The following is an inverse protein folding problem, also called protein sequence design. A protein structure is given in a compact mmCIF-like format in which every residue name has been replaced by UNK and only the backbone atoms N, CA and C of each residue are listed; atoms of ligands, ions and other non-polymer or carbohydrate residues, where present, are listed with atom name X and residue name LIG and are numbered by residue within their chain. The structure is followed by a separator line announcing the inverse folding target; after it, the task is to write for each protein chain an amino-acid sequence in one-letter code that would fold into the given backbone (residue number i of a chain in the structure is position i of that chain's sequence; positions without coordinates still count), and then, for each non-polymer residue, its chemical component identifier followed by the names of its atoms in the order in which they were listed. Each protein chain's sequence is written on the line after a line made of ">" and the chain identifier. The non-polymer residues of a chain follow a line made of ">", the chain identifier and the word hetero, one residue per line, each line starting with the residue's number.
data_IF_683731916667
#
_entry.id   IF_683731916667
#
_cell.length_a   1.000
_cell.length_b   1.000
_cell.length_c   1.000
_cell.angle_alpha   90.00
_cell.angle_beta   90.00
_cell.angle_gamma   90.00
#
_symmetry.space_group_name_H-M   'P 1'
#
loop_
_entity.id
_entity.type
_entity.pdbx_description
1 polymer ?
#
# COMPACT_ATOMS: atom_id res chain seq x y z
N UNK A 1 12.99 -7.85 5.70
CA UNK A 1 12.35 -6.70 6.20
C UNK A 1 10.54 -7.37 6.42
N UNK A 2 10.44 -7.97 5.80
CA UNK A 2 9.01 -8.20 6.32
C UNK A 2 8.99 -8.50 7.65
N UNK A 3 9.51 -8.76 8.32
CA UNK A 3 9.45 -9.04 10.03
C UNK A 3 9.61 -7.89 10.80
N UNK A 4 10.61 -7.02 10.54
CA UNK A 4 10.48 -5.95 10.75
C UNK A 4 8.78 -4.90 10.46
N UNK A 5 8.67 -5.02 9.28
CA UNK A 5 7.01 -4.85 8.97
C UNK A 5 6.03 -5.23 9.62
N UNK A 6 6.18 -6.36 10.29
CA UNK A 6 5.46 -6.95 11.06
C UNK A 6 5.00 -6.37 12.19
N UNK A 7 6.34 -6.39 12.92
CA UNK A 7 6.44 -5.62 14.64
C UNK A 7 5.71 -4.19 14.17
N UNK A 8 6.17 -3.15 12.91
CA UNK A 8 5.65 -2.15 12.90
C UNK A 8 4.25 -2.00 12.52
N UNK A 9 3.20 -3.53 12.16
CA UNK A 9 1.74 -3.73 11.99
C UNK A 9 1.07 -3.50 13.38
N UNK A 10 1.78 -4.67 14.47
CA UNK A 10 1.12 -4.61 15.76
C UNK A 10 1.27 -3.78 16.65
N UNK A 11 2.15 -2.46 16.26
CA UNK A 11 2.29 -1.20 16.88
C UNK A 11 1.26 -0.35 16.23
N UNK A 12 1.02 -0.25 14.85
CA UNK A 12 0.09 0.82 14.34
C UNK A 12 -1.36 0.06 14.52
N UNK A 13 -1.72 -0.90 14.84
CA UNK A 13 -3.12 -1.30 15.24
C UNK A 13 -3.77 -0.89 16.40
N UNK A 14 -2.70 -0.78 17.74
CA UNK A 14 -2.56 0.26 18.95
C UNK A 14 -3.30 1.57 18.57
N UNK A 15 -2.58 2.24 17.47
CA UNK A 15 -2.51 3.67 17.25
C UNK A 15 -4.70 4.09 16.83
N UNK A 16 -5.47 2.81 16.63
CA UNK A 16 -6.52 3.13 16.04
C UNK A 16 -7.38 3.54 17.68
N UNK A 17 -6.99 3.27 18.31
CA UNK A 17 -7.26 3.41 19.78
C UNK A 17 -7.09 5.46 20.17
N UNK A 18 -6.39 5.46 19.57
CA UNK A 18 -6.54 7.48 19.27
C UNK A 18 -7.19 8.39 19.11
N UNK A 19 -7.83 7.92 18.66
CA UNK A 19 -9.17 8.12 17.98
C UNK A 19 -10.20 9.35 19.16
N UNK A 20 -10.12 8.78 20.33
CA UNK A 20 -9.93 9.33 21.44
C UNK A 20 -10.08 10.68 21.74
N UNK A 21 -8.65 10.99 20.87
CA UNK A 21 -8.24 12.43 21.26
C UNK A 21 -8.82 13.57 20.66
N UNK A 22 -9.68 12.42 19.03
CA UNK A 22 -10.80 13.95 18.41
C UNK A 22 -11.69 14.34 19.65
N UNK A 23 -12.00 13.66 20.26
CA UNK A 23 -13.30 13.85 21.16
C UNK A 23 -12.71 15.70 22.00
N UNK A 24 -11.30 15.10 22.69
CA UNK A 24 -10.90 16.21 23.63
C UNK A 24 -10.08 17.49 22.93
N UNK A 25 -10.18 17.10 21.60
CA UNK A 25 -9.84 18.16 20.53
C UNK A 25 -11.23 18.98 20.21
N UNK A 26 -12.17 18.55 19.68
CA UNK A 26 -13.42 19.43 19.69
C UNK A 26 -13.85 19.95 20.95
N UNK A 27 -13.52 19.87 22.04
CA UNK A 27 -13.95 20.74 23.89
C UNK A 27 -12.89 21.45 23.69
N UNK A 28 -11.55 21.37 23.31
CA UNK A 28 -10.38 22.22 23.15
C UNK A 28 -10.61 23.79 22.86
N UNK A 29 -11.79 23.43 21.26
CA UNK A 29 -11.91 24.41 20.12
C UNK A 29 -12.85 25.22 20.80
N UNK A 30 -13.72 24.31 21.04
CA UNK A 30 -14.95 25.13 22.26
C UNK A 30 -14.69 25.62 23.43
N UNK A 31 -13.31 25.36 23.72
CA UNK A 31 -13.11 26.02 24.86
C UNK A 31 -12.63 27.41 24.95
N UNK A 32 -12.10 27.51 23.50
CA UNK A 32 -11.39 28.77 23.15
C UNK A 32 -12.56 29.92 22.79
N UNK A 33 -13.55 29.26 21.61
CA UNK A 33 -15.06 29.67 21.47
C UNK A 33 -15.30 30.82 22.23
N UNK A 34 -15.57 30.08 23.86
CA UNK A 34 -16.40 30.28 24.93
C UNK A 34 -15.97 31.31 25.23
N UNK A 35 -14.23 31.01 25.58
CA UNK A 35 -13.53 32.18 26.51
C UNK A 35 -13.81 33.46 25.43
N UNK A 36 -13.32 33.53 24.27
CA UNK A 36 -13.49 34.44 23.46
C UNK A 36 -14.88 35.25 23.54
N UNK A 37 -15.85 34.39 23.83
CA UNK A 37 -17.54 35.05 23.96
C UNK A 37 -17.43 35.83 24.90
N UNK A 38 -17.00 35.47 26.38
CA UNK A 38 -16.95 35.78 27.31
C UNK A 38 -16.07 37.08 27.67
N UNK A 39 -15.22 37.65 26.87
CA UNK A 39 -14.41 38.35 26.80
C UNK A 39 -15.11 39.78 25.88
N UNK A 40 -15.51 39.03 24.57
CA UNK A 40 -16.45 39.93 23.75
C UNK A 40 -17.70 40.84 24.56
N UNK A 41 -18.77 39.58 25.62
CA UNK A 41 -19.34 39.95 26.21
C UNK A 41 -18.56 40.83 27.46
N UNK A 42 -17.85 40.85 27.79
CA UNK A 42 -17.56 41.99 28.88
C UNK A 42 -17.12 43.28 28.11
N UNK A 43 -16.46 43.34 26.69
CA UNK A 43 -16.61 43.78 26.24
C UNK A 43 -17.45 45.51 26.11
N UNK A 44 -18.78 44.61 25.81
CA UNK A 44 -19.75 45.29 25.21
C UNK A 44 -20.78 45.52 26.29
N UNK A 45 -20.33 45.07 28.07
CA UNK A 45 -21.41 45.42 29.09
C UNK A 45 -20.52 46.03 30.07
N UNK A 46 -19.05 46.52 29.85
CA UNK A 46 -18.16 47.14 31.39
C UNK A 46 -18.69 47.98 31.91
N UNK A 47 -19.57 48.92 31.00
CA UNK A 47 -19.94 49.87 31.45
C UNK A 47 -19.26 51.45 32.17
N UNK A 48 -17.75 51.50 31.79
CA UNK A 48 -17.01 52.63 31.81
C UNK A 48 -17.27 53.51 30.39
N UNK A 49 -17.04 55.12 31.08
CA UNK A 49 -16.66 55.41 29.64
C UNK A 49 -15.01 56.41 30.12
N UNK A 50 -14.88 57.00 29.26
CA UNK A 50 -14.08 58.02 28.21
C UNK A 50 -12.60 56.79 28.77
N UNK A 51 -11.44 57.34 29.03
CA UNK A 51 -10.33 56.48 29.10
C UNK A 51 -10.23 55.33 29.64
N UNK A 52 -10.93 54.86 30.62
CA UNK A 52 -10.77 54.29 31.41
C UNK A 52 -11.28 52.74 30.28
N UNK A 53 -12.62 53.47 29.67
CA UNK A 53 -13.29 52.30 28.41
C UNK A 53 -12.44 51.82 27.30
N UNK A 54 -11.76 53.08 26.90
CA UNK A 54 -10.62 52.89 25.93
C UNK A 54 -9.77 51.41 26.11
N UNK A 55 -9.00 51.81 27.80
CA UNK A 55 -7.67 50.90 28.12
C UNK A 55 -8.56 49.37 28.19
N UNK A 56 -10.02 49.51 28.64
CA UNK A 56 -10.49 48.02 28.68
C UNK A 56 -10.64 47.45 27.34
N UNK A 57 -11.44 48.11 26.41
CA UNK A 57 -11.30 47.85 24.79
C UNK A 57 -10.25 47.17 24.52
N UNK A 58 -9.33 48.10 24.81
CA UNK A 58 -7.79 47.56 23.74
C UNK A 58 -6.92 46.09 24.79
N UNK A 59 -7.43 46.15 26.17
CA UNK A 59 -7.23 44.74 27.38
C UNK A 59 -8.07 43.66 26.30
N UNK A 60 -8.70 44.03 25.94
CA UNK A 60 -10.36 42.78 25.49
C UNK A 60 -9.26 42.25 23.96
N UNK A 61 -9.58 43.46 23.27
CA UNK A 61 -8.78 43.26 21.91
C UNK A 61 -7.15 42.64 21.76
N UNK A 62 -6.24 42.84 22.73
CA UNK A 62 -5.42 42.17 22.99
C UNK A 62 -5.40 40.52 23.72
N UNK A 63 -6.28 40.81 24.26
CA UNK A 63 -6.30 38.98 25.42
C UNK A 63 -7.21 38.76 24.26
N UNK A 64 -8.07 38.62 23.12
CA UNK A 64 -8.49 37.82 22.55
C UNK A 64 -7.65 37.36 21.22
N UNK A 65 -6.80 38.23 20.34
CA UNK A 65 -5.51 38.22 20.32
C UNK A 65 -4.54 37.10 20.47
N UNK A 66 -4.19 37.13 21.81
CA UNK A 66 -3.49 36.00 22.27
C UNK A 66 -4.40 34.68 22.29
N UNK A 67 -5.83 34.42 22.85
CA UNK A 67 -6.28 33.31 22.81
C UNK A 67 -6.78 32.90 20.85
N UNK A 68 -6.77 33.79 20.21
CA UNK A 68 -7.12 33.14 18.70
C UNK A 68 -5.23 32.47 18.46
N UNK A 69 -4.30 33.22 18.95
CA UNK A 69 -2.73 32.82 18.48
C UNK A 69 -2.81 31.09 19.82
N UNK A 70 -3.27 31.15 20.65
CA UNK A 70 -3.19 29.90 21.24
C UNK A 70 -3.75 28.81 20.64
N UNK A 71 -5.33 29.21 20.21
CA UNK A 71 -5.63 27.94 19.61
C UNK A 71 -5.18 28.15 18.29
N UNK A 72 -4.92 28.63 17.00
CA UNK A 72 -4.16 28.45 16.01
C UNK A 72 -2.90 27.83 16.29
N UNK A 73 -1.91 27.84 17.49
CA UNK A 73 -0.81 26.97 17.65
C UNK A 73 -1.28 25.45 18.06
N UNK A 74 -2.24 25.83 18.89
CA UNK A 74 -3.28 24.07 19.33
C UNK A 74 -3.83 23.47 17.87
N UNK A 75 -4.73 24.06 17.53
CA UNK A 75 -4.67 23.39 15.81
C UNK A 75 -4.16 22.88 15.31
N UNK A 76 -2.71 23.49 15.14
CA UNK A 76 -1.54 23.51 13.93
C UNK A 76 -0.76 22.04 14.68
N UNK A 77 -0.45 22.11 15.97
CA UNK A 77 -0.08 20.41 16.76
C UNK A 77 -1.15 19.37 16.54
N UNK A 78 -2.51 19.84 16.63
CA UNK A 78 -3.60 18.68 16.13
C UNK A 78 -3.51 17.96 14.86
N UNK A 79 -3.55 19.23 14.02
CA UNK A 79 -3.50 18.77 12.27
C UNK A 79 -2.11 17.89 12.46
N UNK A 80 -1.18 18.23 12.57
CA UNK A 80 0.01 17.57 12.56
C UNK A 80 0.12 16.32 13.32
N UNK A 81 -0.13 16.13 14.69
CA UNK A 81 -1.03 14.71 15.25
C UNK A 81 -1.81 14.07 14.23
N UNK A 82 -2.98 14.43 13.26
CA UNK A 82 -3.82 13.86 12.71
C UNK A 82 -2.71 13.23 11.44
N UNK A 83 -2.18 14.01 10.93
CA UNK A 83 -1.43 13.85 9.84
C UNK A 83 -0.18 12.76 10.25
N UNK A 84 0.18 12.28 11.36
CA UNK A 84 1.03 11.30 11.96
C UNK A 84 0.22 9.78 11.71
N UNK A 85 -0.96 9.96 12.53
CA UNK A 85 -1.82 9.06 12.82
C UNK A 85 -2.56 8.41 11.22
N UNK A 86 -2.88 9.60 10.42
CA UNK A 86 -3.38 8.58 8.94
C UNK A 86 -2.12 8.39 8.31
N UNK A 87 -0.85 8.61 8.44
CA UNK A 87 0.42 7.60 7.62
C UNK A 87 0.19 6.56 8.28
N UNK A 88 0.20 6.25 9.71
CA UNK A 88 0.35 5.05 10.12
C UNK A 88 -1.14 3.99 9.71
N UNK A 89 -2.30 5.17 9.83
CA UNK A 89 -3.36 3.90 9.48
C UNK A 89 -2.94 3.55 8.10
N UNK A 90 -2.41 4.74 6.68
CA UNK A 90 -2.88 3.89 5.62
C UNK A 90 -1.45 3.02 5.27
N UNK A 91 -0.34 3.31 6.30
CA UNK A 91 0.94 2.59 5.94
C UNK A 91 0.45 0.78 6.59
N UNK A 92 -0.45 0.88 7.73
CA UNK A 92 -0.68 -0.53 7.93
C UNK A 92 -1.81 -1.54 6.92
N UNK A 93 -2.85 -0.13 6.12
CA UNK A 93 -3.61 -0.84 5.31
C UNK A 93 -2.69 -1.43 4.36
N UNK A 94 -1.51 -0.56 3.92
CA UNK A 94 -0.74 -1.33 3.10
C UNK A 94 -0.17 -2.62 2.46
N UNK A 95 0.77 -2.06 4.08
CA UNK A 95 1.11 -3.79 4.80
C UNK A 95 0.05 -5.03 4.86
N UNK A 96 -1.58 -4.34 5.26
CA UNK A 96 -2.39 -5.96 5.29
C UNK A 96 -2.20 -6.66 3.54
N UNK A 97 -2.17 -5.34 2.88
CA UNK A 97 -1.69 -6.15 1.42
C UNK A 97 -1.26 -7.11 1.46
N UNK A 98 -0.29 -7.41 2.07
CA UNK A 98 1.09 -8.41 1.85
C UNK A 98 0.74 -9.86 2.54
N UNK A 99 0.71 -10.53 1.68
CA UNK A 99 0.37 -11.90 1.98
C UNK A 99 1.45 -12.60 3.45
N UNK A 100 1.30 -13.22 4.21
CA UNK A 100 1.70 -13.93 4.67
C UNK A 100 2.47 -15.12 4.65
N UNK A 101 1.99 -15.73 3.13
CA UNK A 101 2.04 -16.99 3.07
C UNK A 101 3.21 -16.64 1.18
N UNK A 102 4.59 -17.01 0.92
CA UNK A 102 4.60 -17.00 0.01
C UNK A 102 4.34 -17.68 -1.21
N UNK A 103 3.77 -18.98 -0.99
CA UNK A 103 3.19 -20.06 -1.98
C UNK A 103 1.71 -20.34 -1.43
N UNK A 104 0.97 -20.12 -3.01
CA UNK A 104 -0.53 -21.15 -3.04
C UNK A 104 0.09 -22.21 -2.91
N UNK A 105 -1.42 -22.84 -2.60
CA UNK A 105 -1.35 -23.92 -2.36
C UNK A 105 -0.94 -25.15 -3.71
N UNK A 106 -1.18 -25.05 -5.17
CA UNK A 106 -1.21 -25.27 -6.26
C UNK A 106 0.38 -25.26 -6.90
N UNK A 107 1.00 -24.12 -6.13
CA UNK A 107 2.51 -23.85 -6.45
C UNK A 107 3.11 -25.18 -5.44
N UNK A 108 2.88 -25.21 -4.22
CA UNK A 108 3.75 -26.08 -3.32
C UNK A 108 3.29 -27.23 -3.61
N UNK A 109 2.12 -28.07 -4.58
CA UNK A 109 1.27 -28.97 -4.64
C UNK A 109 2.56 -29.63 -5.74
N UNK A 110 3.33 -28.26 -6.95
CA UNK A 110 4.03 -29.04 -7.88
C UNK A 110 5.55 -29.05 -7.44
N UNK A 111 5.42 -29.30 -5.97
CA UNK A 111 6.83 -29.74 -5.85
C UNK A 111 7.24 -30.99 -6.06
N UNK A 112 6.62 -31.94 -6.16
CA UNK A 112 5.95 -33.56 -5.91
C UNK A 112 5.85 -34.12 -7.48
N UNK A 113 5.66 -32.61 -8.36
CA UNK A 113 5.96 -32.90 -9.72
C UNK A 113 7.33 -33.56 -10.19
N UNK A 114 7.22 -34.69 -11.39
CA UNK A 114 8.67 -35.30 -11.73
C UNK A 114 9.70 -34.30 -12.84
N UNK A 115 8.36 -33.28 -12.86
CA UNK A 115 8.79 -32.86 -14.39
C UNK A 115 7.69 -31.21 -14.55
N UNK A 116 8.31 -30.31 -14.62
CA UNK A 116 7.65 -29.09 -14.64
C UNK A 116 8.40 -28.07 -15.45
N UNK A 117 7.31 -27.34 -16.66
CA UNK A 117 8.17 -26.90 -18.07
C UNK A 117 8.03 -25.18 -17.54
N UNK A 118 9.02 -25.22 -18.10
CA UNK A 118 8.72 -23.42 -17.68
C UNK A 118 9.76 -22.62 -19.45
N UNK A 119 8.90 -21.38 -19.70
CA UNK A 119 8.94 -20.82 -20.94
C UNK A 119 10.41 -19.75 -20.32
N UNK A 120 11.39 -20.16 -21.98
CA UNK A 120 12.64 -19.25 -21.81
C UNK A 120 12.47 -18.31 -21.44
N UNK A 121 11.50 -17.24 -21.77
CA UNK A 121 10.72 -16.00 -21.49
C UNK A 121 9.64 -15.87 -21.35
N UNK A 122 9.04 -14.64 -21.16
CA UNK A 122 7.60 -14.52 -21.41
C UNK A 122 6.70 -14.57 -22.19
N UNK A 123 5.87 -15.01 -22.21
CA UNK A 123 5.24 -14.89 -24.15
C UNK A 123 4.53 -13.68 -24.16
N UNK A 124 4.53 -13.23 -25.68
CA UNK A 124 4.50 -11.86 -26.25
C UNK A 124 5.21 -11.29 -27.16
N UNK A 125 4.29 -10.05 -27.21
CA UNK A 125 5.64 -9.22 -27.69
C UNK A 125 6.21 -9.35 -29.21
N UNK A 126 5.77 -10.03 -30.07
CA UNK A 126 6.40 -10.28 -31.41
C UNK A 126 7.27 -11.66 -31.53
N UNK A 127 7.10 -12.05 -30.49
CA UNK A 127 8.16 -13.34 -30.43
C UNK A 127 7.24 -14.71 -31.14
N UNK A 128 7.89 -15.64 -32.64
CA UNK A 128 7.39 -16.15 -33.30
C UNK A 128 7.74 -17.71 -32.62
N UNK A 129 8.90 -17.84 -32.24
CA UNK A 129 9.13 -19.58 -31.23
C UNK A 129 9.36 -19.31 -30.08
N UNK A 130 9.08 -19.89 -29.11
CA UNK A 130 9.23 -19.39 -27.26
C UNK A 130 9.72 -21.30 -27.04
N UNK A 131 11.31 -20.87 -26.48
CA UNK A 131 11.75 -21.87 -25.73
C UNK A 131 11.41 -22.09 -24.97
N UNK A 132 11.59 -23.55 -24.80
CA UNK A 132 11.31 -24.15 -23.01
C UNK A 132 12.14 -24.40 -22.42
N UNK A 133 12.19 -25.05 -21.16
CA UNK A 133 13.48 -25.46 -20.34
C UNK A 133 12.13 -26.24 -19.33
N UNK A 134 12.58 -27.49 -19.33
CA UNK A 134 12.23 -28.42 -17.98
C UNK A 134 12.76 -28.37 -16.65
N UNK A 135 12.36 -28.73 -15.91
CA UNK A 135 12.92 -28.19 -14.26
C UNK A 135 12.02 -29.63 -13.43
N UNK A 136 12.87 -29.89 -12.21
CA UNK A 136 11.80 -30.72 -11.29
C UNK A 136 10.92 -30.28 -10.72
N UNK A 137 9.93 -30.53 -9.99
CA UNK A 137 9.20 -29.52 -9.16
C UNK A 137 9.79 -29.04 -7.84
N UNK A 138 10.35 -29.60 -6.89
CA UNK A 138 11.53 -29.19 -6.31
C UNK A 138 12.13 -28.04 -6.46
N UNK A 139 12.85 -27.97 -7.73
CA UNK A 139 13.19 -26.46 -8.08
C UNK A 139 12.75 -25.52 -8.18
N UNK A 140 11.55 -25.68 -9.26
CA UNK A 140 10.70 -24.52 -9.92
C UNK A 140 9.66 -24.08 -8.71
N UNK A 141 9.87 -25.08 -7.20
CA UNK A 141 8.85 -24.37 -6.81
C UNK A 141 9.97 -23.19 -5.58
N UNK A 142 11.14 -24.00 -5.26
CA UNK A 142 11.97 -22.86 -4.40
C UNK A 142 12.41 -21.92 -5.57
N UNK A 143 12.72 -22.01 -6.62
CA UNK A 143 12.66 -20.82 -7.31
C UNK A 143 11.49 -20.04 -7.35
N UNK A 144 10.42 -20.06 -7.35
CA UNK A 144 9.12 -19.40 -6.90
C UNK A 144 9.22 -18.81 -5.44
N UNK A 145 9.59 -19.63 -4.77
CA UNK A 145 9.75 -19.24 -3.45
C UNK A 145 10.67 -18.28 -2.86
N UNK A 146 11.43 -18.08 -3.53
CA UNK A 146 13.06 -16.99 -3.45
C UNK A 146 12.59 -16.08 -4.63
N UNK A 147 11.97 -16.13 -5.08
CA UNK A 147 11.58 -14.48 -6.35
C UNK A 147 10.15 -14.13 -5.31
N UNK A 148 9.02 -14.55 -4.75
CA UNK A 148 8.33 -14.41 -3.60
C UNK A 148 8.39 -13.47 -2.76
N UNK A 149 9.51 -14.20 -2.08
CA UNK A 149 10.24 -13.82 -0.45
C UNK A 149 10.75 -12.09 -1.18
N UNK A 150 11.32 -12.44 -2.47
CA UNK A 150 12.52 -11.24 -2.73
C UNK A 150 11.32 -10.07 -3.21
N UNK A 151 10.11 -10.46 -3.63
CA UNK A 151 8.82 -9.55 -3.85
C UNK A 151 8.48 -8.96 -2.72
N UNK A 152 7.95 -9.96 -1.78
CA UNK A 152 7.60 -9.41 -0.36
C UNK A 152 8.56 -8.48 0.55
N UNK A 153 9.61 -8.87 0.34
CA UNK A 153 10.92 -8.11 1.26
C UNK A 153 10.74 -6.69 0.55
N UNK A 154 10.87 -6.72 -0.62
CA UNK A 154 10.67 -5.07 -1.56
C UNK A 154 9.35 -4.59 -0.97
N UNK A 155 7.93 -5.31 -1.05
CA UNK A 155 7.04 -4.72 -1.10
C UNK A 155 7.11 -3.95 0.88
N UNK A 156 7.49 -4.72 1.60
CA UNK A 156 7.82 -4.31 2.90
C UNK A 156 8.59 -3.49 3.21
N UNK A 157 9.77 -3.21 2.34
CA UNK A 157 10.73 -2.40 2.25
C UNK A 157 10.12 -0.82 1.70
N UNK A 158 9.29 -0.74 0.85
CA UNK A 158 8.21 0.23 0.58
C UNK A 158 7.39 0.27 1.45
N UNK A 159 6.39 0.11 2.36
CA UNK A 159 5.64 0.52 3.06
C UNK A 159 6.83 1.19 4.47
N UNK A 160 7.35 0.52 4.73
CA UNK A 160 8.72 1.66 5.67
C UNK A 160 9.10 2.43 5.47
N UNK A 161 9.63 2.24 3.98
CA UNK A 161 10.44 3.63 3.45
C UNK A 161 9.42 5.02 3.36
N UNK A 162 7.56 4.82 3.13
CA UNK A 162 6.56 5.48 3.04
C UNK A 162 6.72 6.18 4.71
N UNK A 163 6.54 5.35 5.46
CA UNK A 163 6.60 5.67 6.57
C UNK A 163 7.68 6.33 7.35
N UNK A 164 9.05 6.23 7.07
CA UNK A 164 9.88 7.16 7.61
C UNK A 164 10.33 8.54 6.91
N UNK A 165 9.56 8.20 5.85
CA UNK A 165 10.22 9.62 4.83
C UNK A 165 8.60 10.64 5.27
N UNK A 166 7.22 10.32 5.67
CA UNK A 166 6.16 10.57 6.11
C UNK A 166 6.54 11.40 7.12
N UNK A 167 7.18 9.96 8.54
CA UNK A 167 7.45 10.65 10.09
C UNK A 167 8.43 11.65 9.69
N UNK A 168 9.39 11.53 9.29
CA UNK A 168 10.85 12.76 8.92
C UNK A 168 9.98 14.04 8.84
N UNK A 169 9.09 14.05 7.72
CA UNK A 169 8.45 15.47 7.29
C UNK A 169 7.85 15.96 8.05
N UNK A 170 6.92 15.34 8.97
CA UNK A 170 6.23 15.57 10.30
C UNK A 170 6.96 16.04 11.04
N UNK A 171 7.93 15.34 11.15
CA UNK A 171 9.41 16.02 12.95
C UNK A 171 9.61 17.47 12.55
N UNK A 172 9.78 17.39 11.12
CA UNK A 172 10.15 18.84 10.62
C UNK A 172 9.20 19.59 10.68
N UNK A 173 8.30 19.26 10.54
CA UNK A 173 6.98 20.87 10.63
C UNK A 173 6.63 20.75 11.87
N UNK A 174 6.58 19.75 12.94
CA UNK A 174 6.97 19.79 14.71
C UNK A 174 7.89 20.58 15.06
N UNK A 175 8.79 20.58 14.31
CA UNK A 175 10.39 21.25 14.69
C UNK A 175 10.10 22.84 14.25
N UNK A 176 9.03 23.01 13.17
CA UNK A 176 9.50 24.79 13.03
C UNK A 176 8.25 25.43 13.61
N UNK A 177 6.98 23.98 13.71
CA UNK A 177 6.01 24.55 15.10
C UNK A 177 6.73 25.02 16.47
N UNK A 178 7.74 23.99 16.58
CA UNK A 178 8.25 24.69 18.09
C UNK A 178 9.19 25.75 18.21
N UNK A 179 9.63 25.76 16.97
CA UNK A 179 10.44 27.33 16.98
C UNK A 179 9.61 28.99 16.82
N UNK A 180 8.38 28.08 15.72
CA UNK A 180 6.97 29.37 15.79
C UNK A 180 6.56 29.47 17.30
N UNK A 181 6.51 28.43 18.24
CA UNK A 181 5.88 28.83 19.62
C UNK A 181 6.83 29.59 20.44
N UNK A 182 8.06 29.20 20.08
CA UNK A 182 9.29 29.85 21.19
C UNK A 182 9.67 31.40 21.35
N UNK A 183 9.12 32.06 19.51
CA UNK A 183 9.45 33.07 19.02
C UNK A 183 7.81 33.62 19.78
N UNK A 184 6.77 33.27 20.02
CA UNK A 184 5.59 33.66 20.56
C UNK A 184 6.06 33.82 22.30
N UNK A 185 6.34 33.02 22.32
CA UNK A 185 6.69 33.38 24.33
C UNK A 185 7.60 34.78 24.48
N UNK A 186 8.28 35.32 23.51
CA UNK A 186 9.76 36.07 23.67
C UNK A 186 8.88 37.05 22.99
N UNK A 187 7.74 36.94 22.14
CA UNK A 187 7.77 38.59 21.63
C UNK A 187 6.30 39.06 22.43
N UNK A 188 6.04 39.10 23.63
CA UNK A 188 4.92 39.47 24.37
C UNK A 188 4.25 40.39 23.44
N UNK A 189 4.24 41.55 23.10
CA UNK A 189 3.86 42.57 22.18
C UNK A 189 3.38 42.55 20.86
N UNK A 190 4.04 41.83 19.58
CA UNK A 190 3.43 41.69 18.58
C UNK A 190 3.22 40.43 18.39
N UNK A 191 1.79 39.89 17.96
CA UNK A 191 2.13 38.06 17.52
C UNK A 191 0.56 38.36 16.64
N UNK A 192 1.20 38.73 15.82
CA UNK A 192 0.56 38.72 14.35
C UNK A 192 1.76 37.76 13.54
N UNK A 193 1.06 36.15 12.18
CA UNK A 193 1.55 35.93 11.23
C UNK A 193 2.07 34.28 11.78
N UNK A 194 1.65 33.53 12.63
CA UNK A 194 1.96 32.37 13.35
C UNK A 194 1.86 30.90 12.55
N UNK A 195 0.45 30.79 12.69
CA UNK A 195 -0.37 29.77 12.36
C UNK A 195 -0.88 28.91 11.05
N UNK A 196 -0.78 30.29 9.75
CA UNK A 196 -0.93 29.65 8.83
C UNK A 196 -0.14 28.94 7.71
N UNK A 197 1.33 29.53 7.53
CA UNK A 197 2.14 28.71 6.80
C UNK A 197 2.12 26.99 7.04
N UNK A 198 1.96 26.80 8.39
CA UNK A 198 2.26 25.61 9.09
C UNK A 198 1.27 24.58 8.65
N UNK A 199 -0.01 25.25 8.98
CA UNK A 199 -0.95 24.48 8.43
C UNK A 199 -1.57 23.97 6.76
N UNK A 200 -1.34 25.18 5.78
CA UNK A 200 -0.67 25.07 4.49
C UNK A 200 0.14 23.69 4.22
N UNK A 201 1.53 24.03 4.54
CA UNK A 201 2.35 22.83 4.20
C UNK A 201 1.55 21.34 4.71
N UNK A 202 0.86 21.05 5.82
CA UNK A 202 0.40 20.17 6.07
C UNK A 202 -1.09 19.28 5.00
N UNK A 203 -2.09 20.35 4.63
CA UNK A 203 -2.87 19.86 4.27
C UNK A 203 -2.56 19.55 2.69
N UNK A 204 -1.28 20.26 1.92
CA UNK A 204 -0.33 19.70 0.47
C UNK A 204 -0.32 18.28 0.99
N UNK A 205 0.05 17.47 1.81
CA UNK A 205 0.65 16.09 1.71
C UNK A 205 -0.71 15.41 2.10
N UNK A 206 -2.04 15.88 2.06
CA UNK A 206 -2.79 14.51 2.21
C UNK A 206 -2.89 13.53 1.34
N UNK A 207 -2.79 12.60 1.52
CA UNK A 207 -2.77 11.66 0.29
C UNK A 207 -3.89 11.20 -0.47
N UNK A 208 -3.95 11.13 -1.76
CA UNK A 208 -5.49 10.51 -2.37
C UNK A 208 -5.38 9.20 -2.20
N UNK A 209 -6.21 8.94 -1.47
CA UNK A 209 -6.47 7.17 -1.25
C UNK A 209 -6.47 6.20 -2.62
N UNK A 210 -5.77 5.93 -3.23
CA UNK A 210 -5.64 4.92 -4.09
C UNK A 210 -5.98 3.70 -3.18
N UNK A 211 -7.33 3.47 -2.98
CA UNK A 211 -7.32 1.31 -2.57
C UNK A 211 -6.22 1.07 -3.15
N UNK A 212 -6.18 0.33 -4.39
CA UNK A 212 -5.23 -0.26 -4.89
C UNK A 212 -3.80 -0.43 -4.36
N UNK A 213 -3.21 1.01 -3.78
CA UNK A 213 -1.42 0.83 -3.57
C UNK A 213 -0.96 0.76 -4.98
N UNK A 214 -1.53 1.73 -6.17
CA UNK A 214 -0.93 0.92 -7.01
C UNK A 214 -1.09 -0.50 -8.04
N UNK A 215 -1.50 -1.21 -7.56
CA UNK A 215 -1.69 -2.80 -7.45
C UNK A 215 -2.97 -3.52 -8.05
N UNK A 216 -4.21 -2.23 -7.94
CA UNK A 216 -5.19 -2.53 -9.25
C UNK A 216 -5.28 -3.14 -10.44
N UNK A 217 -4.17 -2.16 -11.31
CA UNK A 217 -3.92 -2.63 -12.43
C UNK A 217 -3.41 -3.85 -12.70
N UNK A 218 -2.58 -4.79 -11.61
CA UNK A 218 -2.42 -6.10 -11.84
C UNK A 218 -3.31 -7.11 -11.60
N UNK A 219 -4.19 -6.60 -11.20
CA UNK A 219 -5.45 -7.87 -10.98
C UNK A 219 -6.44 -7.65 -11.97
N UNK A 220 -6.04 -6.87 -13.07
CA UNK A 220 -6.46 -7.31 -14.21
C UNK A 220 -5.26 -8.80 -14.78
N UNK A 221 -5.96 -9.79 -15.56
CA UNK A 221 -5.53 -10.72 -16.46
C UNK A 221 -4.76 -9.87 -17.67
N UNK A 222 -5.61 -8.92 -18.16
CA UNK A 222 -4.75 -8.03 -19.19
C UNK A 222 -3.76 -6.89 -18.71
N UNK A 223 -3.17 -7.60 -17.63
CA UNK A 223 -2.50 -6.72 -17.05
C UNK A 223 -0.64 -6.89 -18.06
N UNK A 224 -0.33 -5.98 -18.24
CA UNK A 224 0.86 -6.05 -19.02
C UNK A 224 2.11 -6.56 -18.01
N UNK A 225 2.19 -6.68 -17.26
CA UNK A 225 3.12 -7.62 -16.11
C UNK A 225 2.75 -9.10 -16.27
N UNK A 226 1.60 -9.62 -16.69
CA UNK A 226 1.38 -10.68 -16.77
C UNK A 226 0.69 -10.97 -18.62
N UNK A 227 1.85 -10.59 -19.25
CA UNK A 227 1.65 -10.93 -20.74
C UNK A 227 0.90 -12.34 -21.14
N UNK A 228 0.74 -13.35 -20.68
CA UNK A 228 0.01 -14.97 -21.02
C UNK A 228 -1.40 -14.73 -20.13
N UNK A 229 -1.81 -13.27 -19.78
CA UNK A 229 -2.99 -13.73 -18.92
C UNK A 229 -2.82 -14.69 -17.90
N UNK A 230 -3.95 -14.82 -17.02
CA UNK A 230 -4.92 -15.95 -16.05
C UNK A 230 -6.54 -15.84 -15.75
N UNK A 231 -6.78 -16.88 -15.70
CA UNK A 231 -7.92 -17.22 -15.37
C UNK A 231 -8.95 -16.12 -14.47
N UNK A 232 -10.10 -15.83 -14.94
CA UNK A 232 -10.91 -14.98 -14.00
C UNK A 232 -11.52 -16.32 -13.24
N UNK A 233 -11.97 -15.97 -11.33
CA UNK A 233 -12.51 -16.40 -11.00
C UNK A 233 -13.96 -16.29 -10.69
N UNK A 234 -14.28 -14.96 -11.18
CA UNK A 234 -15.53 -14.94 -11.21
C UNK A 234 -16.24 -15.08 -12.94
N UNK A 235 -15.17 -15.30 -13.59
CA UNK A 235 -16.33 -16.04 -15.16
C UNK A 235 -17.29 -17.13 -15.00
N UNK A 236 -18.35 -17.17 -15.22
CA UNK A 236 -18.43 -18.45 -15.43
C UNK A 236 -17.99 -19.64 -16.42
N UNK A 237 -18.62 -20.69 -16.36
CA UNK A 237 -17.63 -21.83 -17.27
C UNK A 237 -17.62 -21.67 -18.43
N UNK A 238 -18.82 -21.25 -19.38
CA UNK A 238 -19.44 -20.64 -19.97
C UNK A 238 -18.34 -19.72 -20.88
N UNK A 239 -18.08 -18.82 -20.21
CA UNK A 239 -17.49 -17.11 -20.56
C UNK A 239 -16.00 -17.73 -20.36
N UNK A 240 -15.09 -18.82 -19.33
CA UNK A 240 -14.04 -19.43 -19.44
C UNK A 240 -13.89 -19.93 -20.61
N UNK A 241 -14.55 -20.79 -21.14
CA UNK A 241 -14.46 -21.61 -22.37
C UNK A 241 -13.85 -20.78 -23.03
N UNK A 242 -15.17 -19.72 -23.70
CA UNK A 242 -15.27 -19.10 -24.17
C UNK A 242 -14.04 -17.86 -24.90
N UNK A 243 -13.27 -17.38 -23.70
CA UNK A 243 -12.33 -16.49 -23.61
C UNK A 243 -10.93 -17.85 -24.36
N UNK A 244 -11.19 -18.74 -22.84
CA UNK A 244 -9.92 -19.79 -23.90
C UNK A 244 -10.09 -20.35 -25.31
N UNK A 245 -11.35 -20.61 -26.16
CA UNK A 245 -11.48 -20.43 -27.24
C UNK A 245 -10.93 -20.08 -28.61
N UNK A 246 -10.88 -18.71 -27.67
CA UNK A 246 -10.29 -16.85 -28.81
C UNK A 246 -8.79 -16.91 -28.56
N UNK A 247 -8.39 -17.47 -27.25
CA UNK A 247 -7.03 -17.56 -27.20
C UNK A 247 -6.48 -18.92 -28.17
N UNK A 248 -6.98 -19.92 -28.33
CA UNK A 248 -6.73 -20.98 -29.03
C UNK A 248 -6.89 -20.32 -29.95
N UNK A 249 -7.66 -19.57 -30.97
CA UNK A 249 -8.11 -19.69 -32.12
C UNK A 249 -6.90 -18.73 -33.34
N UNK A 250 -6.37 -17.98 -31.93
CA UNK A 250 -4.97 -16.92 -32.18
C UNK A 250 -4.12 -17.48 -32.84
N UNK A 251 -3.63 -18.67 -32.70
CA UNK A 251 -2.68 -19.95 -33.24
C UNK A 251 -1.61 -20.29 -32.13
N UNK A 252 -1.22 -21.34 -32.03
CA UNK A 252 -0.11 -21.57 -31.14
C UNK A 252 0.89 -21.27 -31.31
N UNK A 253 1.79 -20.63 -30.57
CA UNK A 253 3.16 -20.01 -30.50
C UNK A 253 4.18 -21.12 -30.72
N UNK A 254 4.59 -21.51 -31.82
CA UNK A 254 5.88 -22.60 -31.77
C UNK A 254 6.50 -23.11 -30.96
N UNK A 255 7.12 -23.82 -30.22
CA UNK A 255 7.67 -23.87 -29.05
C UNK A 255 9.53 -25.03 -29.02
N UNK A 256 10.59 -24.68 -28.74
CA UNK A 256 11.86 -24.92 -29.01
C UNK A 256 12.43 -25.65 -27.55
N UNK A 257 12.34 -27.19 -27.62
CA UNK A 257 12.98 -27.42 -26.52
C UNK A 257 14.38 -27.66 -26.59
N UNK A 258 15.24 -27.69 -25.14
CA UNK A 258 17.07 -27.66 -25.65
C UNK A 258 17.24 -29.38 -25.81
N UNK A 259 18.38 -29.99 -26.88
CA UNK A 259 18.56 -31.00 -27.16
C UNK A 259 18.46 -32.37 -26.38
N UNK A 260 18.56 -33.27 -26.61
CA UNK A 260 18.61 -34.47 -25.45
C UNK A 260 19.91 -34.22 -24.68
N UNK A 261 19.74 -34.37 -23.13
CA UNK A 261 21.27 -34.15 -22.68
C UNK A 261 21.47 -32.90 -22.18
N UNK A 262 21.04 -32.08 -22.86
CA UNK A 262 21.20 -30.74 -22.39
C UNK A 262 20.54 -30.32 -21.01
N UNK A 263 21.35 -29.10 -20.37
CA UNK A 263 20.32 -28.71 -19.55
C UNK A 263 19.14 -27.97 -19.41
N UNK A 264 18.32 -28.58 -18.98
CA UNK A 264 17.07 -27.63 -19.08
C UNK A 264 16.08 -28.96 -20.19
N UNK A 265 16.73 -29.98 -20.98
CA UNK A 265 15.83 -30.71 -21.41
C UNK A 265 15.13 -31.72 -20.77
N UNK A 266 13.89 -32.62 -21.37
CA UNK A 266 13.25 -33.63 -21.13
C UNK A 266 13.82 -34.78 -20.10
N UNK A 267 15.55 -34.92 -20.72
CA UNK A 267 16.17 -36.08 -20.02
C UNK A 267 17.75 -35.54 -19.10
N UNK A 268 17.57 -33.92 -18.73
CA UNK A 268 18.47 -33.51 -18.00
C UNK A 268 17.77 -32.06 -17.40
N UNK A 269 16.48 -31.97 -16.69
CA UNK A 269 15.96 -31.25 -16.28
C UNK A 269 16.88 -30.55 -15.02
N UNK A 270 16.53 -29.54 -14.88
CA UNK A 270 17.30 -28.10 -14.33
C UNK A 270 16.90 -29.09 -12.33
N UNK A 271 17.56 -28.65 -11.54
CA UNK A 271 17.49 -29.26 -10.35
C UNK A 271 17.84 -28.34 -9.25
N UNK A 272 18.91 -27.42 -9.78
CA UNK A 272 19.19 -26.17 -8.87
C UNK A 272 18.57 -24.92 -9.80
N UNK A 273 17.55 -24.64 -8.42
CA UNK A 273 16.73 -23.15 -8.79
C UNK A 273 17.54 -22.26 -8.74
N UNK A 274 18.48 -21.49 -8.76
CA UNK A 274 19.64 -20.99 -8.99
C UNK A 274 19.30 -20.45 -10.82
N UNK A 275 19.12 -21.50 -11.26
CA UNK A 275 19.20 -21.52 -12.60
C UNK A 275 17.77 -21.01 -13.30
N UNK A 276 17.44 -20.75 -12.65
CA UNK A 276 15.72 -20.69 -12.59
C UNK A 276 15.50 -18.52 -12.25
N UNK A 277 16.58 -18.49 -11.57
CA UNK A 277 16.05 -16.53 -11.27
C UNK A 277 16.74 -15.76 -11.79
N UNK A 278 17.05 -16.26 -13.30
CA UNK A 278 16.94 -14.89 -14.19
C UNK A 278 15.52 -14.86 -15.48
N UNK A 279 14.69 -16.10 -14.82
CA UNK A 279 13.26 -16.22 -15.61
C UNK A 279 12.14 -15.73 -14.59
N UNK A 280 12.02 -14.97 -15.31
CA UNK A 280 10.33 -14.19 -14.34
C UNK A 280 9.14 -14.95 -14.31
N UNK A 281 9.36 -15.93 -13.02
CA UNK A 281 8.25 -17.08 -12.67
C UNK A 281 7.21 -16.74 -11.99
N UNK A 282 6.87 -15.59 -11.47
CA UNK A 282 5.70 -15.14 -10.93
C UNK A 282 4.52 -14.46 -12.01
N UNK A 283 5.00 -14.03 -12.70
CA UNK A 283 4.20 -13.57 -14.07
C UNK A 283 3.87 -14.45 -15.47
N UNK A 284 4.91 -15.56 -15.10
CA UNK A 284 4.57 -16.81 -16.59
C UNK A 284 4.53 -17.93 -16.19
N UNK A 285 3.45 -18.28 -16.84
CA UNK A 285 2.61 -19.54 -16.45
C UNK A 285 3.72 -20.77 -17.01
N UNK A 286 3.59 -21.69 -15.88
CA UNK A 286 4.11 -23.17 -15.72
C UNK A 286 3.30 -23.83 -16.32
N UNK A 287 3.84 -24.86 -17.23
CA UNK A 287 3.19 -25.95 -17.72
C UNK A 287 1.86 -25.32 -18.72
N UNK A 288 1.81 -23.90 -19.43
CA UNK A 288 0.57 -23.50 -20.37
C UNK A 288 1.28 -23.70 -21.46
N UNK A 289 0.35 -23.48 -22.45
CA UNK A 289 0.64 -23.34 -24.13
C UNK A 289 0.76 -22.07 -24.46
N UNK A 290 1.36 -21.59 -25.09
CA UNK A 290 1.35 -20.07 -25.18
C UNK A 290 0.60 -19.99 -26.65
N UNK A 291 0.10 -18.80 -27.46
CA UNK A 291 -1.06 -18.97 -28.18
C UNK A 291 -0.61 -16.87 -28.41
N UNK A 292 -0.75 -16.82 -29.53
CA UNK A 292 -0.63 -15.09 -30.30
C UNK A 292 -0.89 -14.10 -28.79
N UNK A 293 -2.31 -14.51 -28.47
CA UNK A 293 -3.53 -13.58 -27.70
C UNK A 293 -3.32 -14.03 -25.90
N UNK A 294 -2.14 -14.86 -25.28
CA UNK A 294 -1.97 -15.35 -24.24
C UNK A 294 -1.59 -17.38 -24.46
N UNK A 295 -1.79 -17.37 -22.81
CA UNK A 295 -1.92 -18.62 -22.23
C UNK A 295 -3.26 -19.58 -22.19
N UNK A 296 -3.00 -20.55 -22.54
CA UNK A 296 -4.08 -21.58 -22.45
C UNK A 296 -3.44 -22.90 -21.59
N UNK A 297 -4.13 -22.91 -19.90
CA UNK A 297 -3.59 -23.98 -19.78
C UNK A 297 -2.62 -23.18 -18.35
N UNK A 298 -1.58 -24.28 -17.88
CA UNK A 298 -0.51 -23.54 -17.07
C UNK A 298 -1.19 -23.45 -16.01
N UNK A 299 0.19 -22.58 -14.95
CA UNK A 299 -0.15 -22.37 -13.74
C UNK A 299 0.71 -20.87 -13.62
N UNK A 300 0.00 -20.02 -12.81
CA UNK A 300 0.95 -18.49 -12.53
C UNK A 300 0.65 -18.54 -11.16
N UNK A 301 1.76 -18.58 -10.49
CA UNK A 301 1.89 -18.30 -8.82
C UNK A 301 0.88 -17.47 -8.38
N UNK A 302 0.99 -16.77 -7.17
CA UNK A 302 -0.40 -15.75 -7.03
C UNK A 302 1.12 -15.15 -6.13
N UNK A 303 1.11 -13.79 -6.62
CA UNK A 303 1.93 -13.06 -5.89
C UNK A 303 2.06 -12.72 -4.21
N UNK A 304 2.61 -12.51 -3.67
CA UNK A 304 2.71 -12.23 -1.96
C UNK A 304 2.85 -10.90 -1.76
N UNK A 305 3.08 -9.87 -2.92
CA UNK A 305 3.18 -8.55 -2.44
C UNK A 305 1.65 -8.19 -2.49
N UNK A 306 0.62 -8.97 -3.00
CA UNK A 306 -1.25 -8.86 -2.90
C UNK A 306 -1.84 -9.92 -2.55
N UNK A 307 -1.86 -10.03 -1.50
CA UNK A 307 -2.87 -11.15 -0.78
C UNK A 307 -4.13 -11.26 -1.10
N UNK A 308 -4.91 -9.86 -1.98
CA UNK A 308 -5.88 -9.77 -2.66
C UNK A 308 -6.08 -9.90 -4.05
N UNK A 309 -4.70 -10.38 -4.71
CA UNK A 309 -4.77 -10.86 -6.22
C UNK A 309 -5.36 -12.12 -6.57
N UNK A 310 -6.26 -12.19 -7.43
CA UNK A 310 -7.39 -13.12 -7.75
C UNK A 310 -6.46 -14.69 -7.87
N UNK A 311 -5.19 -14.30 -8.32
CA UNK A 311 -4.75 -16.03 -8.12
C UNK A 311 -4.49 -16.39 -6.76
N UNK A 312 -4.47 -15.44 -5.93
CA UNK A 312 -4.49 -16.37 -4.30
C UNK A 312 -6.30 -17.50 -4.32
N UNK A 313 -6.90 -16.67 -5.05
CA UNK A 313 -7.96 -17.57 -5.07
C UNK A 313 -8.15 -18.51 -6.24
N UNK A 314 -7.33 -18.96 -6.98
CA UNK A 314 -7.62 -19.44 -8.45
C UNK A 314 -6.78 -21.02 -7.94
N UNK A 315 -5.59 -20.42 -7.38
CA UNK A 315 -4.34 -21.56 -6.90
C UNK A 315 -4.80 -22.34 -5.39
N UNK A 316 -5.72 -22.32 -4.61
CA UNK A 316 -6.21 -22.51 -3.66
C UNK A 316 -5.84 -21.41 -2.29
N UNK A 317 -5.07 -20.48 -1.92
CA UNK A 317 -4.62 -20.02 -0.94
C UNK A 317 -5.21 -19.45 -0.16
N UNK A 318 -4.90 -19.24 1.11
CA UNK A 318 -5.26 -19.18 2.60
C UNK A 318 -6.56 -17.54 2.53
N UNK A 319 -6.14 -16.81 1.35
CA UNK A 319 -7.35 -15.63 1.01
C UNK A 319 -8.60 -16.17 0.35
N UNK A 320 -8.97 -17.95 0.29
CA UNK A 320 -9.84 -18.27 -0.22
C UNK A 320 -10.82 -18.49 0.88
N UNK A 321 -10.44 -18.24 2.10
CA UNK A 321 -11.59 -18.02 3.44
C UNK A 321 -12.36 -16.90 3.88
N UNK A 322 -11.70 -15.93 3.05
CA UNK A 322 -12.23 -14.79 3.97
C UNK A 322 -13.56 -13.91 2.83
N UNK A 323 -14.01 -14.95 2.11
CA UNK A 323 -15.29 -14.54 1.50
C UNK A 323 -17.09 -15.45 1.72
N UNK A 324 -16.56 -16.45 3.04
CA UNK A 324 -17.48 -17.13 3.55
C UNK A 324 -18.44 -16.19 4.68
N UNK A 325 -17.92 -15.32 5.00
CA UNK A 325 -18.28 -14.32 5.94
C UNK A 325 -19.61 -13.73 5.59
N UNK A 326 -19.39 -13.19 4.57
CA UNK A 326 -20.61 -12.21 3.96
C UNK A 326 -21.83 -12.68 3.35
N UNK A 327 -22.32 -14.28 3.55
CA UNK A 327 -23.41 -14.13 2.79
C UNK A 327 -24.38 -15.26 4.02
N UNK A 328 -25.11 -14.27 4.80
CA UNK A 328 -25.80 -14.74 5.89
C UNK A 328 -26.75 -13.66 5.80
#
# INVERSE_FOLDING_TARGET
>A
MYERLKVFMEAARSNRDLDAWDTDHKKTLKGFEEAAERLKRYSDNQGFQGQTADAMNQWVAESLHRINMVRSIYEAGHTTYEAGRSTMATALKEAEMISPTLLDSATEAMRDNPVVMVPSSSPGGGVSVLGKRFTTGAAYVDAVEAQANAQREAAAQRVLSMVNERTSHIAALMRQQAQLSEQVKQRTDHPGTVGGEVVKGISQWSYSEDQGFGRAADRSPSSANYPGGFAQPWWSEADAAAAQNRTVASGAIPTQEPAYGELGSRTNPITDPQELMGTDLLHTPANGTAYRNGVVGGHTPAPPADAHHPLWRLNGGAASDSATAGRL
#
